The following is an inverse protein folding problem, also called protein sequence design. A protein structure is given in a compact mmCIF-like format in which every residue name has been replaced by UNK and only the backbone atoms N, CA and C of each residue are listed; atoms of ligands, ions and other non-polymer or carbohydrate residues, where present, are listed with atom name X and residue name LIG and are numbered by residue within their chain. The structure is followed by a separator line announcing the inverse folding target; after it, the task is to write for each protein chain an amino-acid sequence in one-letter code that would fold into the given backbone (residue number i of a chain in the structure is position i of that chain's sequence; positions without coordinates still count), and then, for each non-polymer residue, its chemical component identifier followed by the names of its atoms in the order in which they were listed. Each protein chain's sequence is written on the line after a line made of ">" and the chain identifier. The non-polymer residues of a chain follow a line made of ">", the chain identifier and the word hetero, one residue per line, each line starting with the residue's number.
data_IF_785393974518
#
_entry.id   IF_785393974518
#
_cell.length_a   1.000
_cell.length_b   1.000
_cell.length_c   1.000
_cell.angle_alpha   90.00
_cell.angle_beta   90.00
_cell.angle_gamma   90.00
#
_symmetry.space_group_name_H-M   'P 1'
#
loop_
_entity.id
_entity.type
_entity.pdbx_description
1 polymer ?
#
# COMPACT_ATOMS: atom_id res chain seq x y z
N UNK A 1 -35.82 8.99 -23.54
CA UNK A 1 -35.14 7.67 -23.64
C UNK A 1 -34.33 7.62 -22.54
N UNK A 2 -32.95 7.95 -22.79
CA UNK A 2 -32.03 7.65 -21.27
C UNK A 2 -32.58 7.96 -20.04
N UNK A 3 -32.95 9.13 -19.94
CA UNK A 3 -33.36 9.27 -18.29
C UNK A 3 -34.40 8.43 -18.06
N UNK A 4 -35.68 7.97 -18.52
CA UNK A 4 -36.58 6.85 -18.62
C UNK A 4 -36.01 5.59 -18.48
N UNK A 5 -35.09 4.98 -19.54
CA UNK A 5 -34.13 3.92 -18.91
C UNK A 5 -33.73 3.93 -17.37
N UNK A 6 -32.74 5.02 -17.23
CA UNK A 6 -32.47 5.16 -15.89
C UNK A 6 -32.88 5.51 -14.92
N UNK A 7 -34.18 6.00 -14.96
CA UNK A 7 -35.14 5.94 -14.27
C UNK A 7 -36.21 4.22 -13.56
N UNK A 8 -36.01 3.77 -13.96
CA UNK A 8 -36.63 2.05 -13.91
C UNK A 8 -35.82 1.45 -13.02
N UNK A 9 -35.82 0.92 -11.60
CA UNK A 9 -34.72 0.43 -11.27
C UNK A 9 -34.42 -1.01 -11.59
N UNK A 10 -34.89 -1.47 -12.42
CA UNK A 10 -34.40 -3.09 -13.47
C UNK A 10 -33.42 -2.68 -14.10
N UNK A 11 -33.86 -1.63 -14.69
CA UNK A 11 -32.51 -1.23 -16.07
C UNK A 11 -31.34 -0.63 -15.29
N UNK A 12 -31.56 0.03 -14.15
CA UNK A 12 -30.47 0.48 -13.46
C UNK A 12 -29.70 -0.51 -13.10
N UNK A 13 -29.87 -1.61 -12.31
CA UNK A 13 -29.46 -2.85 -11.90
C UNK A 13 -28.58 -3.68 -13.09
N UNK A 14 -29.38 -3.74 -14.26
CA UNK A 14 -29.06 -4.25 -15.55
C UNK A 14 -27.60 -3.92 -15.98
N UNK A 15 -28.06 -1.99 -16.28
CA UNK A 15 -26.46 -1.39 -16.40
C UNK A 15 -25.81 -1.23 -15.71
N UNK A 16 -25.71 -1.27 -14.44
CA UNK A 16 -24.92 -1.77 -13.33
C UNK A 16 -24.32 -3.03 -13.35
N UNK A 17 -25.03 -3.97 -13.75
CA UNK A 17 -23.96 -5.26 -13.68
C UNK A 17 -23.10 -4.71 -15.25
N UNK A 18 -23.66 -4.51 -16.51
CA UNK A 18 -22.82 -4.56 -17.70
C UNK A 18 -21.37 -3.43 -17.23
N UNK A 19 -21.72 -2.38 -16.06
CA UNK A 19 -20.90 -1.90 -16.01
C UNK A 19 -19.68 -2.23 -15.34
N UNK A 20 -20.14 -3.28 -14.00
CA UNK A 20 -19.54 -3.98 -13.88
C UNK A 20 -18.46 -5.12 -14.33
N UNK A 21 -19.15 -5.48 -15.45
CA UNK A 21 -18.31 -7.15 -16.20
C UNK A 21 -17.36 -6.03 -17.03
N UNK A 22 -17.74 -5.06 -17.52
CA UNK A 22 -16.96 -4.26 -18.54
C UNK A 22 -15.82 -4.03 -17.75
N UNK A 23 -15.81 -3.39 -16.27
CA UNK A 23 -15.16 -2.81 -15.66
C UNK A 23 -14.16 -3.85 -15.04
N UNK A 24 -14.85 -4.92 -14.65
CA UNK A 24 -13.95 -6.38 -14.38
C UNK A 24 -12.79 -6.71 -15.61
N UNK A 25 -13.35 -6.63 -16.53
CA UNK A 25 -12.54 -7.04 -17.98
C UNK A 25 -11.49 -6.35 -17.77
N UNK A 26 -11.40 -4.53 -18.01
CA UNK A 26 -10.67 -3.91 -18.29
C UNK A 26 -9.80 -3.69 -16.90
N UNK A 27 -9.72 -4.19 -16.02
CA UNK A 27 -9.11 -4.76 -14.59
C UNK A 27 -8.41 -5.87 -15.05
N UNK A 28 -8.77 -6.96 -15.18
CA UNK A 28 -8.34 -7.67 -16.06
C UNK A 28 -7.33 -7.99 -16.60
N UNK A 29 -7.72 -6.95 -17.69
CA UNK A 29 -6.63 -6.87 -18.93
C UNK A 29 -5.27 -6.25 -18.69
N UNK A 30 -5.41 -5.32 -17.89
CA UNK A 30 -4.23 -4.20 -17.29
C UNK A 30 -3.21 -5.50 -16.44
N UNK A 31 -4.47 -6.24 -15.86
CA UNK A 31 -3.36 -7.26 -14.63
C UNK A 31 -2.69 -7.92 -15.98
N UNK A 32 -2.93 -9.01 -16.76
CA UNK A 32 -2.71 -9.90 -17.79
C UNK A 32 -1.43 -9.17 -18.77
N UNK A 33 -1.07 -7.83 -18.66
CA UNK A 33 -0.26 -6.93 -19.79
C UNK A 33 0.58 -6.09 -18.00
N UNK A 34 0.13 -6.36 -17.33
CA UNK A 34 1.51 -6.06 -16.33
C UNK A 34 2.61 -7.06 -15.72
N UNK A 35 3.96 -5.96 -15.31
CA UNK A 35 4.72 -6.78 -15.37
C UNK A 35 4.63 -8.62 -14.03
N UNK A 36 5.72 -9.05 -14.48
CA UNK A 36 5.17 -10.16 -13.69
C UNK A 36 5.52 -10.24 -11.96
N UNK A 37 5.88 -8.90 -11.63
CA UNK A 37 5.92 -8.83 -10.42
C UNK A 37 4.53 -7.48 -10.20
N UNK A 38 3.63 -7.66 -10.39
CA UNK A 38 2.56 -6.23 -9.94
C UNK A 38 1.35 -7.22 -9.38
N UNK A 39 0.87 -7.10 -8.26
CA UNK A 39 0.41 -7.41 -7.65
C UNK A 39 0.95 -8.17 -6.51
N UNK A 40 2.61 -7.96 -6.32
CA UNK A 40 3.12 -8.61 -5.16
C UNK A 40 3.03 -7.97 -3.79
N UNK A 41 1.54 -8.77 -2.89
CA UNK A 41 1.69 -8.59 -1.25
C UNK A 41 2.70 -9.07 -0.60
N UNK A 42 2.94 -8.89 0.56
CA UNK A 42 3.77 -9.70 1.66
C UNK A 42 5.24 -10.66 1.39
N UNK A 43 5.92 -9.60 0.95
CA UNK A 43 7.22 -9.98 0.60
C UNK A 43 7.62 -10.87 1.63
N UNK A 44 7.44 -11.35 2.18
CA UNK A 44 7.93 -11.95 3.50
C UNK A 44 9.90 -12.49 3.73
N UNK A 45 10.51 -11.46 3.87
CA UNK A 45 11.70 -11.95 3.85
C UNK A 45 12.13 -13.28 4.99
N UNK A 46 11.10 -13.80 5.47
CA UNK A 46 11.55 -15.77 5.64
C UNK A 46 12.63 -16.06 5.49
N UNK A 47 13.57 -16.59 6.66
CA UNK A 47 14.84 -17.29 6.14
C UNK A 47 14.27 -19.05 7.70
N UNK A 48 14.39 -19.85 6.38
CA UNK A 48 14.20 -21.30 7.05
C UNK A 48 15.54 -21.76 6.93
N UNK A 49 16.82 -21.06 6.77
CA UNK A 49 17.75 -22.15 6.61
C UNK A 49 18.86 -21.09 5.95
N UNK A 50 19.99 -21.30 6.74
CA UNK A 50 21.39 -20.05 6.30
C UNK A 50 22.34 -21.57 5.49
N UNK A 51 23.09 -21.02 4.41
CA UNK A 51 24.41 -22.00 3.90
C UNK A 51 25.21 -20.98 3.52
N UNK A 52 26.07 -21.64 3.72
CA UNK A 52 27.21 -20.85 3.45
C UNK A 52 28.03 -21.18 1.98
N UNK A 53 29.41 -20.13 1.15
CA UNK A 53 29.94 -21.00 -0.11
C UNK A 53 31.32 -22.02 0.63
N UNK A 54 30.84 -22.68 -0.50
CA UNK A 54 32.13 -23.66 0.00
C UNK A 54 33.52 -23.67 -0.42
N UNK A 55 33.36 -22.76 -1.48
CA UNK A 55 34.83 -21.99 -2.06
C UNK A 55 34.50 -20.18 -2.30
N UNK A 56 35.47 -19.57 -2.93
CA UNK A 56 35.24 -18.13 -3.09
C UNK A 56 34.70 -17.77 -4.39
N UNK A 57 33.96 -17.19 -4.04
CA UNK A 57 32.25 -16.49 -4.95
C UNK A 57 32.83 -14.97 -5.32
N UNK A 58 32.74 -14.74 -6.83
CA UNK A 58 32.56 -13.09 -7.26
C UNK A 58 31.53 -12.86 -8.06
N UNK A 59 31.20 -11.99 -8.03
CA UNK A 59 30.17 -11.27 -8.85
C UNK A 59 30.21 -10.20 -8.96
N UNK A 60 29.96 -10.09 -10.75
CA UNK A 60 30.35 -8.47 -11.35
C UNK A 60 29.02 -7.91 -12.11
N UNK A 61 29.08 -6.65 -11.96
CA UNK A 61 28.23 -6.04 -12.38
C UNK A 61 28.65 -4.97 -13.30
N UNK A 62 28.21 -4.28 -14.26
CA UNK A 62 28.93 -3.44 -15.37
C UNK A 62 29.75 -2.58 -14.29
N UNK A 63 29.69 -1.98 -13.56
CA UNK A 63 30.17 -0.93 -12.69
C UNK A 63 30.06 -1.23 -10.87
N UNK A 64 30.29 -2.52 -10.70
CA UNK A 64 30.30 -2.85 -9.13
C UNK A 64 30.96 -4.42 -9.47
N UNK A 65 31.94 -5.01 -8.75
CA UNK A 65 32.81 -6.14 -8.59
C UNK A 65 32.37 -6.72 -6.90
N UNK A 66 31.52 -7.37 -6.95
CA UNK A 66 31.90 -8.11 -5.13
C UNK A 66 32.60 -9.18 -5.07
N UNK A 67 33.31 -9.51 -4.19
CA UNK A 67 33.93 -10.94 -4.07
C UNK A 67 33.93 -11.38 -3.07
N UNK A 68 33.73 -12.48 -2.29
CA UNK A 68 33.20 -13.04 -1.40
C UNK A 68 34.22 -14.44 -1.27
N UNK A 69 34.58 -15.12 0.23
CA UNK A 69 35.33 -15.80 0.26
C UNK A 69 35.00 -17.47 0.88
N UNK A 70 35.28 -18.11 0.60
CA UNK A 70 34.82 -19.78 2.00
C UNK A 70 34.68 -19.71 3.11
N UNK A 71 33.25 -19.77 3.54
CA UNK A 71 32.52 -19.68 4.51
C UNK A 71 32.09 -18.60 4.98
N UNK A 72 31.59 -17.39 3.51
CA UNK A 72 30.68 -16.85 3.84
C UNK A 72 29.29 -17.39 3.77
N UNK A 73 28.47 -16.58 4.77
CA UNK A 73 27.06 -16.98 5.13
C UNK A 73 26.02 -16.13 3.82
N UNK A 74 25.27 -17.33 3.17
CA UNK A 74 24.38 -16.83 2.36
C UNK A 74 22.73 -17.19 3.20
N UNK A 75 21.76 -16.15 3.30
CA UNK A 75 20.85 -16.40 3.80
C UNK A 75 19.68 -15.67 2.80
N UNK A 76 19.34 -17.14 2.00
CA UNK A 76 17.64 -16.81 1.23
C UNK A 76 16.66 -16.34 1.46
N UNK A 77 16.27 -15.41 1.43
CA UNK A 77 14.73 -14.92 1.38
C UNK A 77 13.37 -15.09 0.88
N UNK A 78 13.00 -16.00 1.28
CA UNK A 78 11.55 -16.67 0.25
C UNK A 78 10.20 -15.84 0.39
N UNK A 79 9.24 -15.78 -0.98
CA UNK A 79 8.22 -15.36 -1.18
C UNK A 79 7.77 -16.61 -2.23
N UNK A 80 6.19 -17.30 -1.54
CA UNK A 80 6.18 -18.09 -2.12
C UNK A 80 6.80 -19.17 -2.59
N UNK A 81 7.75 -19.74 -1.45
CA UNK A 81 8.89 -20.88 -2.25
C UNK A 81 9.55 -20.54 -3.08
N UNK A 82 10.08 -19.30 -3.69
CA UNK A 82 10.61 -18.59 -4.54
C UNK A 82 11.85 -17.46 -4.24
N UNK A 83 13.57 -17.70 -4.32
CA UNK A 83 14.21 -16.43 -3.28
C UNK A 83 13.98 -15.13 -4.07
N UNK A 84 13.85 -14.06 -3.17
CA UNK A 84 13.51 -12.63 -3.87
C UNK A 84 14.39 -12.15 -3.20
N UNK A 85 14.82 -12.33 -2.44
CA UNK A 85 16.32 -11.74 -1.47
C UNK A 85 17.73 -12.66 -1.51
N UNK A 86 18.80 -12.21 -1.31
CA UNK A 86 19.95 -12.82 -0.60
C UNK A 86 20.83 -11.68 0.35
N UNK A 87 20.95 -12.58 1.42
CA UNK A 87 21.46 -11.71 2.47
C UNK A 87 22.79 -12.64 2.48
N UNK A 88 24.39 -11.77 2.21
CA UNK A 88 25.73 -12.61 2.39
C UNK A 88 26.34 -11.70 3.28
N UNK A 89 26.64 -12.13 4.26
CA UNK A 89 27.67 -12.22 5.55
C UNK A 89 28.92 -12.71 5.30
N UNK A 90 30.26 -12.60 5.15
CA UNK A 90 31.38 -12.75 5.28
C UNK A 90 31.54 -13.01 6.57
N UNK A 91 32.86 -13.72 6.90
CA UNK A 91 33.46 -14.23 8.16
C UNK A 91 33.97 -13.14 8.67
N UNK A 92 34.37 -12.66 10.17
CA UNK A 92 35.28 -11.50 10.07
C UNK A 92 36.60 -11.43 9.80
N UNK A 93 37.15 -12.36 9.98
CA UNK A 93 38.65 -12.76 9.56
C UNK A 93 39.03 -12.88 8.56
N UNK A 94 37.90 -12.68 7.60
CA UNK A 94 37.67 -12.71 6.01
C UNK A 94 36.66 -11.63 5.10
N UNK A 95 36.70 -10.46 5.07
CA UNK A 95 35.67 -10.11 4.91
C UNK A 95 35.47 -10.21 3.40
N UNK A 96 34.28 -9.90 2.37
CA UNK A 96 34.39 -9.41 1.16
C UNK A 96 35.01 -8.63 0.93
N UNK A 97 35.14 -8.39 -0.75
CA UNK A 97 35.86 -6.91 -1.45
C UNK A 97 34.57 -6.28 -1.96
N UNK A 98 34.87 -5.02 -2.33
CA UNK A 98 34.15 -4.46 -3.02
C UNK A 98 34.52 -3.48 -3.62
N UNK A 99 34.12 -3.48 -4.78
CA UNK A 99 34.90 -2.39 -6.02
C UNK A 99 34.23 -1.82 -6.69
N UNK A 100 34.30 -0.67 -6.73
CA UNK A 100 33.18 0.52 -7.57
C UNK A 100 33.90 0.74 -8.52
N UNK A 101 33.53 0.64 -9.82
CA UNK A 101 34.27 1.13 -11.28
C UNK A 101 33.59 2.12 -11.62
N UNK A 102 34.03 3.28 -11.66
CA UNK A 102 33.56 5.08 -12.24
C UNK A 102 34.22 5.47 -13.60
N UNK A 103 33.38 5.58 -14.53
CA UNK A 103 33.60 6.41 -16.02
C UNK A 103 34.44 7.91 -15.32
N UNK A 104 34.68 8.03 -16.39
CA UNK A 104 36.13 8.95 -16.26
C UNK A 104 35.34 10.68 -16.25
N UNK A 105 34.03 10.93 -17.04
CA UNK A 105 33.34 11.70 -17.52
C UNK A 105 32.06 11.79 -16.20
N UNK A 106 32.12 11.03 -15.43
CA UNK A 106 30.85 10.90 -14.06
C UNK A 106 31.74 11.07 -12.59
N UNK A 107 33.09 10.90 -12.70
CA UNK A 107 33.44 10.83 -11.26
C UNK A 107 34.19 12.01 -10.78
N UNK A 108 34.29 12.55 -11.27
CA UNK A 108 35.05 14.40 -11.28
C UNK A 108 36.23 13.71 -10.22
N UNK A 109 36.70 14.34 -9.51
CA UNK A 109 38.11 14.00 -8.68
C UNK A 109 38.37 12.95 -8.24
N UNK A 110 36.84 12.27 -8.15
CA UNK A 110 37.66 10.48 -7.69
C UNK A 110 38.10 9.72 -8.65
N UNK A 111 38.59 8.50 -7.82
CA UNK A 111 40.09 7.83 -8.64
C UNK A 111 39.21 6.70 -9.33
N UNK A 112 39.32 6.36 -10.43
CA UNK A 112 38.74 5.22 -11.22
C UNK A 112 38.22 4.15 -10.85
N UNK A 113 38.65 3.50 -9.42
CA UNK A 113 37.78 2.52 -8.63
C UNK A 113 37.94 3.07 -7.22
N UNK A 114 37.28 2.71 -6.37
CA UNK A 114 37.10 2.71 -4.83
C UNK A 114 37.15 1.62 -4.60
N UNK A 115 37.57 1.17 -3.62
CA UNK A 115 38.22 -0.09 -2.94
C UNK A 115 37.02 0.06 -1.40
N UNK A 116 36.57 -0.95 -0.97
CA UNK A 116 36.36 -1.05 0.62
C UNK A 116 36.61 -2.69 0.64
N UNK A 117 36.36 -3.34 1.95
CA UNK A 117 36.09 -4.00 2.35
C UNK A 117 34.57 -4.13 2.92
N UNK A 118 33.61 -5.50 2.37
CA UNK A 118 32.55 -5.96 2.55
C UNK A 118 32.44 -6.55 4.01
N UNK A 119 31.74 -5.55 4.72
CA UNK A 119 31.07 -6.92 5.44
C UNK A 119 29.66 -7.39 5.64
N UNK A 120 28.78 -7.00 4.75
CA UNK A 120 27.08 -7.62 4.05
C UNK A 120 27.00 -6.69 3.10
N UNK A 121 25.89 -7.87 2.32
CA UNK A 121 25.41 -7.34 1.10
C UNK A 121 24.39 -8.23 0.84
N UNK A 122 23.15 -7.37 0.73
CA UNK A 122 21.86 -7.78 0.49
C UNK A 122 21.31 -7.29 -1.22
N UNK A 123 21.19 -8.19 -1.61
CA UNK A 123 20.82 -8.93 -3.09
C UNK A 123 19.51 -8.85 -3.45
N UNK A 124 18.73 -7.72 -4.14
CA UNK A 124 17.25 -7.91 -4.94
C UNK A 124 17.05 -8.99 -5.91
N UNK A 125 16.50 -10.16 -5.56
CA UNK A 125 16.59 -10.64 -7.44
C UNK A 125 15.39 -10.89 -7.59
N UNK A 126 14.86 -11.02 -8.97
CA UNK A 126 13.88 -11.07 -9.98
C UNK A 126 13.70 -13.16 -9.67
N UNK A 127 12.63 -13.61 -9.36
CA UNK A 127 12.27 -14.59 -8.81
C UNK A 127 12.70 -15.70 -8.97
N UNK A 128 13.91 -15.98 -8.71
CA UNK A 128 14.34 -17.19 -9.23
C UNK A 128 14.22 -18.73 -8.20
N UNK A 129 14.31 -19.79 -8.51
CA UNK A 129 14.21 -21.53 -8.36
C UNK A 129 14.77 -21.08 -6.99
N UNK A 130 14.73 -21.73 -5.70
CA UNK A 130 15.60 -22.10 -4.76
C UNK A 130 16.47 -23.57 -5.37
N UNK A 131 16.19 -23.84 -6.34
CA UNK A 131 16.87 -25.11 -6.50
C UNK A 131 17.87 -24.57 -7.60
N UNK A 132 17.27 -23.52 -8.73
CA UNK A 132 18.66 -22.86 -9.38
C UNK A 132 19.69 -22.49 -8.45
N UNK A 133 18.95 -21.60 -7.49
CA UNK A 133 20.34 -21.00 -6.61
C UNK A 133 21.34 -22.11 -6.09
N UNK A 134 20.99 -23.33 -5.73
CA UNK A 134 21.99 -24.29 -5.53
C UNK A 134 22.46 -24.89 -6.19
N UNK A 135 22.11 -24.77 -7.21
CA UNK A 135 22.60 -25.90 -8.46
C UNK A 135 22.79 -24.74 -9.86
N UNK A 136 23.42 -24.15 -9.99
CA UNK A 136 23.78 -23.25 -11.48
C UNK A 136 25.38 -24.07 -11.63
N UNK A 137 25.94 -24.93 -12.46
CA UNK A 137 27.16 -25.40 -12.69
C UNK A 137 28.42 -24.91 -12.01
N UNK A 138 28.72 -26.30 -11.36
CA UNK A 138 30.67 -26.35 -11.36
C UNK A 138 31.27 -25.33 -10.56
N UNK A 139 31.00 -24.20 -9.78
CA UNK A 139 32.16 -23.55 -9.32
C UNK A 139 31.81 -22.65 -7.66
N UNK A 140 30.67 -22.97 -7.26
CA UNK A 140 29.94 -22.58 -6.01
C UNK A 140 29.21 -23.86 -4.98
N UNK A 141 29.17 -24.53 -4.62
CA UNK A 141 28.02 -25.49 -4.24
C UNK A 141 27.44 -25.04 -2.40
N UNK A 142 26.75 -23.90 -2.36
CA UNK A 142 26.32 -23.72 -1.54
C UNK A 142 26.21 -25.03 -0.46
N UNK A 143 26.95 -24.80 0.88
CA UNK A 143 26.51 -26.06 1.85
C UNK A 143 25.41 -25.61 3.15
N UNK A 144 24.72 -25.70 3.70
CA UNK A 144 23.66 -26.06 4.29
C UNK A 144 24.34 -25.84 6.01
N UNK A 145 24.66 -24.82 6.83
CA UNK A 145 25.30 -24.75 7.71
C UNK A 145 24.66 -26.05 8.43
N UNK A 146 25.69 -26.93 8.98
CA UNK A 146 25.21 -27.93 9.53
C UNK A 146 25.08 -27.85 10.74
N UNK A 147 26.00 -26.93 11.68
CA UNK A 147 26.21 -26.93 13.27
C UNK A 147 25.26 -25.22 13.28
N UNK A 148 24.36 -25.16 12.57
CA UNK A 148 23.46 -23.79 13.05
C UNK A 148 21.75 -24.74 13.54
N UNK A 149 21.46 -24.55 15.10
CA UNK A 149 20.16 -24.64 14.99
C UNK A 149 18.92 -23.49 14.62
N UNK A 150 17.75 -24.35 14.82
CA UNK A 150 16.63 -22.96 14.15
C UNK A 150 16.77 -21.74 15.51
N UNK A 151 16.94 -22.41 16.65
CA UNK A 151 17.41 -21.60 17.64
C UNK A 151 18.07 -20.37 17.34
N UNK A 152 19.71 -20.73 17.14
CA UNK A 152 20.54 -20.03 16.86
C UNK A 152 20.51 -19.13 15.96
N UNK A 153 19.61 -19.12 15.05
CA UNK A 153 19.40 -18.17 13.98
C UNK A 153 19.22 -17.24 14.72
N UNK A 154 19.73 -15.59 14.53
CA UNK A 154 19.51 -14.27 14.91
C UNK A 154 18.25 -13.61 14.51
N UNK A 155 17.35 -14.07 14.23
CA UNK A 155 15.98 -14.07 13.62
C UNK A 155 15.65 -12.34 13.56
N UNK A 156 16.00 -11.63 14.40
CA UNK A 156 15.58 -10.66 14.46
C UNK A 156 16.74 -9.30 14.14
N UNK A 157 17.61 -10.18 14.10
CA UNK A 157 18.74 -9.21 13.50
C UNK A 157 18.85 -9.62 11.65
N UNK A 158 18.84 -10.75 10.76
CA UNK A 158 18.02 -11.21 9.85
C UNK A 158 17.02 -10.46 8.85
N UNK A 159 15.87 -10.39 10.03
CA UNK A 159 14.77 -9.85 9.94
C UNK A 159 14.81 -8.04 9.57
N UNK A 160 15.77 -7.88 9.89
CA UNK A 160 16.38 -5.89 10.36
C UNK A 160 17.13 -5.78 9.05
N UNK A 161 18.01 -6.45 8.44
CA UNK A 161 18.33 -6.33 7.41
C UNK A 161 18.15 -6.54 6.34
N UNK A 162 16.93 -7.92 6.66
CA UNK A 162 16.26 -7.71 5.33
C UNK A 162 15.43 -6.68 4.64
N UNK A 163 14.36 -5.97 6.00
CA UNK A 163 13.76 -4.75 6.35
C UNK A 163 14.52 -3.74 5.22
N UNK A 164 15.78 -3.33 5.20
CA UNK A 164 16.80 -2.47 4.22
C UNK A 164 16.48 -2.65 3.14
N UNK A 165 16.42 -4.06 2.75
CA UNK A 165 15.53 -4.37 1.26
C UNK A 165 14.48 -3.92 0.56
N UNK A 166 13.60 -3.58 1.45
CA UNK A 166 12.34 -2.79 1.27
C UNK A 166 12.49 -1.55 0.31
N UNK A 167 13.28 -1.11 1.22
CA UNK A 167 13.66 0.76 0.85
C UNK A 167 14.15 0.61 -0.31
N UNK A 168 14.48 -0.51 -1.01
CA UNK A 168 15.28 -0.50 -2.59
C UNK A 168 14.18 -0.52 -3.67
N UNK A 169 13.22 -1.38 -3.31
CA UNK A 169 11.98 -1.48 -3.60
C UNK A 169 10.57 -0.41 -3.47
N UNK A 170 10.15 -0.16 -5.02
CA UNK A 170 8.92 0.33 -5.13
C UNK A 170 8.13 -0.16 -4.55
N UNK A 171 7.32 0.58 -3.79
CA UNK A 171 5.87 0.19 -3.29
C UNK A 171 4.81 1.15 -3.90
N UNK A 172 3.81 0.52 -3.83
CA UNK A 172 2.60 0.74 -3.91
C UNK A 172 1.18 0.69 -3.10
N UNK A 173 0.21 1.22 -2.99
CA UNK A 173 -0.80 0.79 -2.31
C UNK A 173 -2.55 0.74 -2.96
N UNK A 174 -2.83 -0.56 -3.09
CA UNK A 174 -4.15 -1.08 -3.57
C UNK A 174 -5.02 -1.00 -2.42
N UNK A 175 -5.97 -0.02 -2.59
CA UNK A 175 -7.03 -0.14 -1.20
C UNK A 175 -6.66 -0.48 0.13
N UNK A 176 -5.79 -0.23 0.72
CA UNK A 176 -4.97 -0.27 1.91
C UNK A 176 -3.95 -1.76 1.62
N UNK A 177 -3.60 -2.25 0.62
CA UNK A 177 -3.03 -3.51 0.70
C UNK A 177 -1.60 -2.74 -0.01
N UNK A 178 -0.61 -3.39 0.57
CA UNK A 178 0.72 -2.94 0.15
C UNK A 178 1.51 -3.42 -0.55
N UNK A 179 1.68 -3.46 -2.31
CA UNK A 179 2.22 -3.79 -3.27
C UNK A 179 3.42 -3.74 -3.25
N UNK A 180 4.63 -4.63 -3.72
CA UNK A 180 5.91 -4.09 -3.62
C UNK A 180 6.42 -4.84 -5.38
N UNK A 181 7.25 -3.98 -6.06
CA UNK A 181 7.69 -4.36 -7.77
C UNK A 181 8.79 -5.05 -7.38
N UNK A 182 8.97 -5.84 -7.51
CA UNK A 182 10.47 -6.72 -7.47
C UNK A 182 11.30 -5.99 -8.62
N UNK A 183 12.61 -6.38 -8.99
CA UNK A 183 13.31 -5.85 -9.67
C UNK A 183 13.18 -6.74 -10.75
N UNK A 184 13.60 -6.87 -12.35
CA UNK A 184 13.80 -6.84 -13.75
C UNK A 184 14.85 -8.23 -13.39
N UNK A 185 15.08 -9.52 -14.42
CA UNK A 185 16.31 -9.70 -14.83
C UNK A 185 17.32 -8.84 -15.56
N UNK A 186 17.28 -7.81 -15.71
CA UNK A 186 18.19 -6.49 -16.16
C UNK A 186 18.16 -5.64 -14.95
N UNK A 187 17.65 -5.57 -13.60
CA UNK A 187 17.50 -4.40 -12.78
C UNK A 187 18.23 -4.98 -11.44
N UNK A 188 19.78 -3.82 -11.19
CA UNK A 188 20.45 -4.51 -10.19
C UNK A 188 19.81 -3.86 -9.18
N UNK A 189 19.64 -4.40 -7.80
CA UNK A 189 19.32 -3.67 -6.66
C UNK A 189 19.48 -3.91 -5.51
N UNK A 190 21.10 -3.61 -4.75
CA UNK A 190 21.61 -3.70 -3.83
C UNK A 190 21.66 -2.85 -2.47
N UNK A 191 21.69 -3.36 -1.47
CA UNK A 191 22.29 -2.71 -0.18
C UNK A 191 23.61 -3.65 0.28
N UNK A 192 24.35 -2.92 0.26
CA UNK A 192 26.08 -2.99 0.76
C UNK A 192 26.28 -2.18 2.14
N UNK A 193 27.04 -2.84 2.78
CA UNK A 193 27.85 -1.67 4.13
C UNK A 193 29.55 -2.53 4.26
N UNK A 194 29.60 -1.26 3.59
CA UNK A 194 31.43 -1.35 3.84
C UNK A 194 31.98 -1.08 4.56
N UNK A 195 33.07 -1.73 5.24
CA UNK A 195 33.91 -0.66 6.55
C UNK A 195 34.44 0.48 6.41
N UNK A 196 34.86 1.36 5.31
CA UNK A 196 34.93 2.62 5.74
C UNK A 196 33.88 3.57 4.79
N UNK A 197 33.11 3.01 3.59
CA UNK A 197 31.84 3.86 3.28
C UNK A 197 30.54 3.65 3.79
N UNK A 198 30.90 2.45 5.13
CA UNK A 198 29.19 2.62 5.27
C UNK A 198 28.33 1.82 4.37
N UNK A 199 27.05 2.07 4.93
CA UNK A 199 26.07 1.63 4.12
C UNK A 199 25.85 2.59 2.62
N UNK A 200 26.06 1.79 1.55
CA UNK A 200 25.47 1.85 0.02
C UNK A 200 24.41 1.12 -0.26
N UNK A 201 23.53 1.99 -1.01
CA UNK A 201 22.99 1.72 -2.13
C UNK A 201 23.19 1.56 -3.30
N UNK A 202 23.50 0.76 -3.90
CA UNK A 202 23.60 0.50 -5.49
C UNK A 202 21.75 -0.17 -6.17
N UNK A 203 22.02 0.54 -7.32
CA UNK A 203 20.78 0.48 -8.56
C UNK A 203 21.85 0.38 -9.83
N UNK A 204 21.14 0.05 -10.79
CA UNK A 204 21.85 -0.23 -11.79
C UNK A 204 20.52 -0.40 -13.17
N UNK A 205 20.27 -0.08 -14.13
CA UNK A 205 19.41 -0.45 -15.25
C UNK A 205 19.53 0.64 -16.25
N UNK A 206 18.76 1.47 -16.83
CA UNK A 206 19.10 2.84 -17.54
C UNK A 206 20.10 3.71 -16.96
N UNK A 207 20.12 3.57 -15.48
CA UNK A 207 20.72 4.59 -14.50
C UNK A 207 21.77 3.93 -14.32
N UNK A 208 22.70 4.28 -13.45
CA UNK A 208 23.48 3.82 -12.61
C UNK A 208 23.31 4.77 -11.36
N UNK A 209 23.57 4.19 -9.82
CA UNK A 209 23.53 4.86 -8.97
C UNK A 209 24.28 4.33 -7.68
N UNK A 210 25.09 5.27 -7.43
CA UNK A 210 25.55 4.70 -5.78
C UNK A 210 25.28 5.73 -4.57
N UNK A 211 24.71 5.71 -3.83
CA UNK A 211 24.21 6.51 -2.86
C UNK A 211 24.53 6.00 -1.42
N UNK A 212 25.28 6.64 -0.70
CA UNK A 212 25.86 6.40 0.36
C UNK A 212 25.66 7.72 1.25
N UNK A 213 26.40 8.10 2.70
CA UNK A 213 26.16 8.80 3.62
C UNK A 213 27.57 10.28 2.82
N UNK A 214 28.66 9.47 2.18
CA UNK A 214 29.73 10.32 2.01
C UNK A 214 29.96 10.38 0.33
N UNK A 215 28.57 9.91 -0.71
CA UNK A 215 28.88 9.29 -2.01
C UNK A 215 27.23 9.22 -2.64
N UNK A 216 27.17 9.73 -3.48
CA UNK A 216 25.83 10.21 -4.22
C UNK A 216 26.39 10.77 -5.72
N UNK A 217 26.02 9.23 -6.67
CA UNK A 217 26.98 9.20 -7.97
C UNK A 217 25.85 8.78 -8.63
N UNK A 218 25.46 9.60 -9.71
CA UNK A 218 24.23 9.35 -10.72
C UNK A 218 24.68 9.21 -12.73
N UNK A 219 24.54 8.50 -13.37
CA UNK A 219 24.78 8.75 -14.31
C UNK A 219 24.22 7.76 -15.45
N UNK A 220 23.59 8.22 -16.69
CA UNK A 220 23.12 7.27 -17.77
C UNK A 220 23.78 6.48 -17.95
N UNK A 221 23.15 4.75 -17.82
CA UNK A 221 23.91 3.50 -18.60
C UNK A 221 24.53 3.80 -20.06
N UNK A 222 25.61 3.97 -20.44
CA UNK A 222 25.73 3.89 -21.89
C UNK A 222 25.51 2.96 -22.50
N UNK A 223 24.97 1.72 -21.96
CA UNK A 223 24.82 0.43 -23.37
C UNK A 223 23.44 0.09 -22.72
N UNK A 224 22.65 0.62 -21.80
CA UNK A 224 21.13 0.41 -21.79
C UNK A 224 20.11 1.70 -21.80
N UNK A 225 19.48 1.60 -23.01
CA UNK A 225 18.33 2.44 -23.27
C UNK A 225 17.07 2.70 -22.77
N UNK A 226 16.80 1.79 -22.64
CA UNK A 226 15.01 1.26 -22.26
C UNK A 226 15.45 0.89 -20.07
N UNK A 227 14.66 1.41 -19.68
CA UNK A 227 14.21 1.37 -18.44
C UNK A 227 13.32 0.34 -18.24
N UNK A 228 13.97 -0.50 -17.32
CA UNK A 228 13.02 -1.93 -16.85
C UNK A 228 12.56 -2.10 -15.37
N UNK A 229 12.79 -0.93 -14.69
CA UNK A 229 12.56 -0.70 -13.22
C UNK A 229 12.47 0.61 -12.67
N UNK A 230 11.13 0.95 -12.52
CA UNK A 230 10.10 0.57 -12.83
C UNK A 230 10.12 0.73 -14.22
N UNK A 231 8.69 -0.03 -14.38
CA UNK A 231 8.80 0.07 -16.05
C UNK A 231 7.64 1.32 -16.68
N UNK A 232 8.29 1.77 -17.33
CA UNK A 232 7.69 2.86 -17.97
C UNK A 232 6.24 2.93 -18.16
N UNK A 233 5.60 4.05 -17.95
CA UNK A 233 3.87 4.31 -17.67
C UNK A 233 3.61 3.18 -16.31
N UNK A 234 4.23 2.67 -15.46
CA UNK A 234 3.85 1.61 -14.30
C UNK A 234 3.07 2.51 -13.60
N UNK A 235 3.11 4.00 -13.40
CA UNK A 235 2.27 4.95 -12.29
C UNK A 235 1.05 4.71 -12.75
N UNK A 236 0.83 5.12 -13.71
CA UNK A 236 -0.38 5.14 -14.90
C UNK A 236 -1.30 4.21 -14.96
N UNK A 237 -0.42 2.88 -15.29
CA UNK A 237 -1.22 1.40 -15.24
C UNK A 237 -1.56 1.06 -13.87
N UNK A 238 -1.13 1.51 -12.55
CA UNK A 238 -1.33 1.14 -11.36
C UNK A 238 -2.66 2.18 -11.34
N UNK A 239 -2.55 3.03 -11.64
CA UNK A 239 -3.68 4.38 -11.04
C UNK A 239 -5.27 3.89 -12.12
N UNK A 240 -4.57 3.06 -13.27
CA UNK A 240 -6.09 2.81 -14.21
C UNK A 240 -6.48 1.56 -13.59
N UNK A 241 -5.52 0.45 -13.00
CA UNK A 241 -5.54 -0.78 -12.71
C UNK A 241 -6.88 0.00 -11.23
N UNK A 242 -6.39 0.59 -10.26
CA UNK A 242 -7.20 1.52 -8.87
C UNK A 242 -8.84 1.59 -9.90
N UNK A 243 -8.48 2.49 -10.83
CA UNK A 243 -9.84 2.89 -11.25
C UNK A 243 -11.14 2.31 -11.29
N UNK A 244 -10.35 0.87 -12.28
CA UNK A 244 -11.43 -0.29 -12.85
C UNK A 244 -11.59 -0.99 -11.69
N UNK A 245 -10.57 -1.55 -10.67
CA UNK A 245 -11.53 -1.83 -9.33
C UNK A 245 -12.40 -1.11 -9.01
N UNK A 246 -12.16 0.18 -8.34
CA UNK A 246 -13.31 0.83 -7.99
C UNK A 246 -14.28 0.85 -8.74
N UNK A 247 -14.78 1.15 -9.84
CA UNK A 247 -15.76 1.19 -10.76
C UNK A 247 -15.88 0.00 -10.82
N UNK A 248 -15.38 -1.13 -10.58
CA UNK A 248 -16.40 -2.51 -10.61
C UNK A 248 -16.95 -2.50 -9.32
N UNK A 249 -16.10 -1.98 -7.97
CA UNK A 249 -16.38 -2.01 -6.29
C UNK A 249 -17.72 -1.13 -6.29
N UNK A 250 -18.02 -0.03 -7.05
CA UNK A 250 -18.95 1.14 -7.37
C UNK A 250 -20.31 0.02 -7.92
N UNK A 251 -20.06 -0.46 -8.89
CA UNK A 251 -21.37 -1.26 -9.74
C UNK A 251 -21.61 -2.05 -8.80
N UNK A 252 -20.95 -3.01 -8.32
CA UNK A 252 -21.32 -3.92 -6.97
C UNK A 252 -22.05 -3.37 -5.92
N UNK A 253 -22.21 -2.15 -5.43
CA UNK A 253 -22.73 -1.66 -4.60
C UNK A 253 -23.82 -1.19 -4.95
N UNK A 254 -24.02 -0.28 -6.27
CA UNK A 254 -25.00 0.01 -6.76
C UNK A 254 -26.34 -1.15 -7.44
N UNK A 255 -25.66 -2.18 -7.59
CA UNK A 255 -26.25 -3.59 -8.01
C UNK A 255 -27.61 -4.09 -6.56
N UNK A 256 -26.53 -4.34 -5.74
CA UNK A 256 -26.92 -4.62 -4.25
C UNK A 256 -27.82 -3.61 -3.52
N UNK A 257 -27.86 -2.58 -3.56
CA UNK A 257 -28.14 -1.34 -2.96
C UNK A 257 -28.98 -1.23 -3.76
N UNK A 258 -29.48 -1.16 -5.52
CA UNK A 258 -30.53 -1.01 -5.75
C UNK A 258 -31.61 -0.95 -5.72
N UNK A 259 -32.67 -0.23 -5.38
CA UNK A 259 -33.67 -0.23 -5.17
C UNK A 259 -34.13 0.14 -3.50
N UNK A 260 -32.82 0.39 -2.85
CA UNK A 260 -33.46 1.08 -1.41
C UNK A 260 -33.20 2.55 -1.70
N UNK A 261 -33.37 3.26 -2.62
CA UNK A 261 -33.11 5.04 -2.24
C UNK A 261 -34.71 5.11 -2.00
N UNK A 262 -34.07 6.07 -0.87
CA UNK A 262 -35.27 7.13 -0.12
C UNK A 262 -35.07 8.01 -0.90
N UNK A 263 -36.47 8.37 -1.26
CA UNK A 263 -36.95 9.58 -1.99
C UNK A 263 -36.33 10.66 -0.66
N UNK A 264 -35.35 11.14 -0.44
CA UNK A 264 -34.88 12.16 0.55
C UNK A 264 -36.22 13.07 1.13
N UNK A 265 -36.67 12.59 2.28
CA UNK A 265 -37.78 13.63 3.45
C UNK A 265 -37.05 14.63 3.18
N UNK A 266 -37.45 15.80 2.63
CA UNK A 266 -37.16 16.71 3.05
C UNK A 266 -37.41 17.08 4.67
N UNK A 267 -36.33 16.80 5.33
CA UNK A 267 -36.22 17.10 6.90
C UNK A 267 -35.76 18.40 7.06
N UNK A 268 -36.69 19.47 7.28
CA UNK A 268 -36.29 20.88 7.41
C UNK A 268 -35.60 21.48 8.70
N UNK A 269 -34.72 21.22 8.57
CA UNK A 269 -33.75 21.35 10.05
C UNK A 269 -33.41 23.13 10.53
N UNK A 270 -33.75 23.31 11.14
CA UNK A 270 -33.55 24.91 12.00
C UNK A 270 -32.38 25.25 12.60
N UNK A 271 -31.32 24.71 11.28
CA UNK A 271 -29.94 24.91 11.84
C UNK A 271 -28.99 26.39 11.34
N UNK A 272 -28.55 26.87 12.16
CA UNK A 272 -27.95 28.41 11.48
C UNK A 272 -26.69 28.21 10.44
N UNK A 273 -26.76 28.70 9.03
CA UNK A 273 -25.99 28.26 8.03
C UNK A 273 -24.38 28.82 8.14
N UNK A 274 -23.86 29.60 9.41
CA UNK A 274 -22.65 30.83 9.45
C UNK A 274 -21.89 29.14 10.76
N UNK A 275 -22.67 29.19 11.58
CA UNK A 275 -22.00 28.00 12.73
C UNK A 275 -21.89 26.88 11.47
N UNK A 276 -22.75 26.14 11.35
CA UNK A 276 -22.23 25.01 10.58
C UNK A 276 -21.51 25.36 9.62
N UNK A 277 -20.78 26.21 8.80
CA UNK A 277 -19.93 26.63 7.87
C UNK A 277 -18.77 26.24 8.96
N UNK A 278 -18.67 27.38 10.60
CA UNK A 278 -17.74 26.86 11.22
C UNK A 278 -17.01 26.00 11.59
N UNK A 279 -18.50 24.70 12.02
CA UNK A 279 -18.41 23.55 12.64
C UNK A 279 -17.87 22.50 11.17
N UNK A 280 -18.12 22.58 10.35
CA UNK A 280 -17.34 21.87 9.09
C UNK A 280 -16.17 22.34 8.74
N UNK A 281 -15.31 23.41 8.82
CA UNK A 281 -14.40 23.78 8.98
C UNK A 281 -13.47 23.28 9.57
N UNK A 282 -13.87 23.61 11.20
CA UNK A 282 -13.10 23.28 12.46
C UNK A 282 -13.12 21.49 12.47
N UNK A 283 -14.12 21.04 11.85
CA UNK A 283 -14.04 19.18 12.58
C UNK A 283 -13.31 19.04 10.99
N UNK A 284 -13.12 19.43 10.16
CA UNK A 284 -11.95 19.55 8.52
C UNK A 284 -10.43 19.20 9.35
N UNK A 285 -10.25 21.15 9.82
CA UNK A 285 -9.14 21.24 10.39
C UNK A 285 -8.79 20.56 11.68
N UNK A 286 -9.84 20.03 12.57
CA UNK A 286 -9.33 19.08 13.28
C UNK A 286 -9.20 17.48 13.18
N UNK A 287 -9.67 16.79 12.02
CA UNK A 287 -9.26 16.01 11.23
C UNK A 287 -7.98 15.57 11.18
N UNK A 288 -7.72 16.82 10.45
CA UNK A 288 -6.48 17.31 9.71
C UNK A 288 -5.21 16.87 10.89
N UNK A 289 -5.24 18.04 11.67
CA UNK A 289 -4.53 17.90 13.26
C UNK A 289 -4.06 16.45 13.86
N UNK A 290 -5.59 15.96 14.14
CA UNK A 290 -5.55 14.22 14.52
C UNK A 290 -4.41 13.64 13.59
N UNK A 291 -5.00 13.58 12.68
CA UNK A 291 -4.27 12.91 10.95
C UNK A 291 -2.58 12.89 11.34
N UNK A 292 -2.02 13.95 11.37
CA UNK A 292 -1.01 14.53 11.72
C UNK A 292 -0.11 13.70 13.00
N UNK A 293 -1.13 14.21 14.15
CA UNK A 293 -0.58 13.74 15.46
C UNK A 293 -0.63 12.48 15.42
N UNK A 294 -1.23 11.92 15.11
CA UNK A 294 -1.62 10.16 14.68
C UNK A 294 -0.31 10.02 14.11
N UNK A 295 0.54 10.05 13.23
CA UNK A 295 1.54 10.09 12.81
C UNK A 295 2.78 10.01 13.33
N UNK A 296 2.93 11.43 14.04
CA UNK A 296 4.32 11.89 14.43
C UNK A 296 4.69 11.20 16.06
N UNK A 297 3.13 10.77 16.54
CA UNK A 297 3.48 10.61 17.92
C UNK A 297 3.19 9.54 18.00
N UNK A 298 2.08 8.47 16.95
CA UNK A 298 1.85 7.31 17.35
C UNK A 298 0.74 6.68 18.56
N UNK A 299 -0.54 7.71 19.12
CA UNK A 299 -0.70 7.52 19.99
C UNK A 299 -1.48 5.87 20.62
N UNK A 300 -1.59 5.62 21.54
CA UNK A 300 -2.05 4.02 22.12
C UNK A 300 -3.45 4.06 20.86
N UNK A 301 -3.77 2.96 20.29
CA UNK A 301 -5.47 2.86 20.03
C UNK A 301 -6.19 3.15 20.29
N UNK A 302 -6.33 3.24 21.76
CA UNK A 302 -7.71 3.82 22.61
C UNK A 302 -7.39 5.24 22.37
N UNK A 303 -6.61 5.98 22.76
CA UNK A 303 -6.11 7.45 22.92
C UNK A 303 -6.80 7.89 21.77
N UNK A 304 -6.43 7.63 20.25
CA UNK A 304 -6.89 8.05 19.27
C UNK A 304 -8.21 7.66 19.19
N UNK A 305 -8.73 6.47 19.65
CA UNK A 305 -10.50 6.39 19.21
C UNK A 305 -11.27 7.75 19.93
N UNK A 306 -10.85 7.57 21.20
CA UNK A 306 -10.83 8.55 22.17
C UNK A 306 -11.11 10.18 21.40
N UNK A 307 -10.17 10.68 21.01
CA UNK A 307 -9.70 11.62 20.09
C UNK A 307 -10.94 11.53 18.81
N UNK A 308 -11.02 10.84 18.41
CA UNK A 308 -12.18 10.88 17.01
C UNK A 308 -13.25 10.70 17.61
N UNK A 309 -13.84 10.33 18.92
CA UNK A 309 -15.03 10.77 19.85
C UNK A 309 -14.97 11.86 20.08
N UNK A 310 -14.36 12.69 20.41
CA UNK A 310 -14.49 14.26 20.59
C UNK A 310 -15.37 15.36 20.20
N UNK A 311 -15.13 15.39 19.08
CA UNK A 311 -15.43 16.48 17.82
C UNK A 311 -17.24 15.45 17.49
N UNK A 312 -17.43 14.15 17.73
CA UNK A 312 -18.69 13.71 17.92
C UNK A 312 -19.65 13.80 18.56
N UNK A 313 -18.71 14.40 20.34
CA UNK A 313 -20.09 14.59 21.16
C UNK A 313 -20.59 15.95 21.15
N UNK A 314 -19.59 16.99 19.89
CA UNK A 314 -19.92 18.45 19.71
C UNK A 314 -20.76 18.31 18.76
N UNK A 315 -20.90 17.40 18.29
CA UNK A 315 -21.74 16.82 16.78
C UNK A 315 -23.31 16.84 17.19
N UNK A 316 -23.18 16.10 18.63
CA UNK A 316 -23.97 15.27 18.97
C UNK A 316 -25.28 16.24 19.92
N UNK A 317 -24.01 17.29 20.60
CA UNK A 317 -24.86 18.30 21.13
C UNK A 317 -25.62 19.55 20.38
N UNK A 318 -24.89 19.79 19.39
CA UNK A 318 -25.41 20.54 17.99
C UNK A 318 -27.04 20.17 17.45
N UNK A 319 -26.84 18.58 16.87
CA UNK A 319 -27.42 17.94 16.40
C UNK A 319 -29.04 17.97 17.43
N UNK A 320 -28.63 17.74 18.36
CA UNK A 320 -29.99 18.38 19.49
C UNK A 320 -30.18 19.31 19.47
N UNK A 321 -29.63 20.38 19.81
CA UNK A 321 -30.18 21.55 19.58
C UNK A 321 -30.71 22.28 18.21
N UNK A 322 -30.37 21.52 17.09
CA UNK A 322 -30.65 21.75 16.02
C UNK A 322 -32.25 20.78 15.61
N UNK A 323 -32.69 19.95 16.56
CA UNK A 323 -33.75 19.20 16.47
C UNK A 323 -33.43 17.93 15.57
N UNK A 324 -32.38 17.52 15.07
CA UNK A 324 -32.48 16.49 13.74
C UNK A 324 -31.84 15.10 14.27
N UNK A 325 -32.95 14.34 13.53
CA UNK A 325 -33.66 12.81 14.03
C UNK A 325 -32.06 12.26 13.48
N UNK A 326 -32.01 11.01 13.99
CA UNK A 326 -30.48 10.29 13.55
C UNK A 326 -30.65 9.63 12.26
N UNK A 327 -32.09 9.51 12.02
CA UNK A 327 -32.29 8.81 10.49
C UNK A 327 -31.92 9.89 9.64
N UNK A 328 -31.48 11.58 9.99
CA UNK A 328 -31.08 12.39 9.22
C UNK A 328 -30.19 11.96 8.86
N UNK A 329 -28.84 11.72 9.66
CA UNK A 329 -27.62 10.80 9.12
C UNK A 329 -27.66 9.93 8.99
N UNK A 330 -28.78 9.25 8.20
CA UNK A 330 -27.85 7.24 8.04
C UNK A 330 -28.52 6.62 9.46
N UNK A 331 -28.53 6.48 10.40
CA UNK A 331 -28.45 5.57 11.66
C UNK A 331 -30.13 5.29 11.76
N UNK A 332 -30.56 4.43 10.67
CA UNK A 332 -31.58 3.64 10.15
C UNK A 332 -31.37 2.68 10.13
N UNK A 333 -32.41 1.54 10.52
CA UNK A 333 -32.13 0.07 10.41
C UNK A 333 -32.54 -0.19 8.65
N UNK A 334 -33.33 0.49 8.30
CA UNK A 334 -33.07 0.63 6.48
C UNK A 334 -32.30 0.34 6.00
N UNK A 335 -31.87 -0.18 4.97
CA UNK A 335 -30.65 -0.68 4.33
C UNK A 335 -29.62 -1.25 4.83
N UNK A 336 -29.93 -1.54 5.86
CA UNK A 336 -28.76 -2.31 6.61
C UNK A 336 -27.89 -3.66 6.12
N UNK A 337 -29.31 -4.38 6.12
CA UNK A 337 -29.05 -5.74 5.69
C UNK A 337 -28.11 -5.47 4.09
N UNK A 338 -28.47 -4.78 3.49
CA UNK A 338 -28.58 -4.73 1.31
C UNK A 338 -27.22 -4.14 1.35
N UNK A 339 -27.06 -2.92 2.24
CA UNK A 339 -25.41 -1.80 2.72
C UNK A 339 -24.19 -2.23 3.08
N UNK A 340 -24.49 -3.43 4.29
CA UNK A 340 -24.04 -4.66 5.05
C UNK A 340 -22.93 -5.34 3.89
N UNK A 341 -23.98 -6.11 3.14
CA UNK A 341 -23.92 -7.48 2.38
C UNK A 341 -22.97 -6.69 1.06
N UNK A 342 -23.34 -5.09 0.61
CA UNK A 342 -22.89 -4.54 -0.35
C UNK A 342 -21.76 -4.10 0.29
N UNK A 343 -21.27 -3.55 1.43
CA UNK A 343 -19.75 -3.54 1.92
C UNK A 343 -19.16 -4.49 2.01
N UNK A 344 -19.09 -6.09 2.37
CA UNK A 344 -18.57 -7.01 2.09
C UNK A 344 -17.75 -7.74 1.22
N UNK A 345 -19.06 -7.69 0.46
CA UNK A 345 -19.10 -8.13 -1.09
C UNK A 345 -17.90 -6.94 -1.80
N UNK A 346 -18.05 -5.60 -1.82
CA UNK A 346 -17.12 -4.69 -2.50
C UNK A 346 -16.17 -4.73 -2.11
N UNK A 347 -15.40 -5.04 -0.74
CA UNK A 347 -14.19 -5.35 0.26
C UNK A 347 -13.87 -7.07 -0.15
N UNK A 348 -14.40 -7.95 -0.38
CA UNK A 348 -13.94 -9.17 -0.55
C UNK A 348 -13.65 -8.89 -2.52
N UNK A 349 -14.17 -8.02 -3.53
CA UNK A 349 -13.74 -7.88 -4.10
C UNK A 349 -12.34 -7.00 -4.63
N UNK A 350 -12.34 -6.19 -3.51
CA UNK A 350 -11.17 -5.36 -3.52
C UNK A 350 -10.08 -6.08 -3.17
N UNK A 351 -10.20 -6.95 -1.83
CA UNK A 351 -9.24 -8.26 -1.45
C UNK A 351 -8.77 -8.86 -2.53
N UNK A 352 -10.08 -9.28 -3.20
CA UNK A 352 -8.79 -10.45 -4.40
C UNK A 352 -8.23 -10.09 -5.53
N UNK A 353 -8.81 -8.16 -5.99
CA UNK A 353 -7.89 -7.76 -6.83
C UNK A 353 -6.79 -7.04 -6.06
N UNK A 354 -6.50 -7.13 -4.86
CA UNK A 354 -5.62 -5.86 -4.46
C UNK A 354 -4.31 -6.73 -4.03
N UNK A 355 -4.66 -8.23 -4.10
CA UNK A 355 -3.78 -9.33 -3.22
C UNK A 355 -3.74 -9.93 -4.86
N UNK A 356 -4.47 -10.43 -5.42
CA UNK A 356 -4.52 -11.42 -6.59
C UNK A 356 -4.64 -12.55 -5.92
N UNK A 357 -4.63 -13.11 -4.36
CA UNK A 357 -4.94 -14.43 -3.79
C UNK A 357 -5.33 -14.34 -3.15
N UNK A 358 -5.97 -15.42 -2.64
CA UNK A 358 -7.17 -15.58 -1.45
C UNK A 358 -6.46 -16.04 0.02
N UNK A 359 -7.19 -15.43 0.59
CA UNK A 359 -6.04 -15.14 2.50
C UNK A 359 -6.21 -16.45 2.61
N UNK A 360 -5.18 -17.07 2.96
CA UNK A 360 -4.39 -18.14 3.55
C UNK A 360 -5.26 -18.35 5.55
N UNK A 361 -5.40 -17.34 5.91
CA UNK A 361 -5.86 -17.05 6.93
C UNK A 361 -6.40 -15.94 7.41
N UNK A 362 -6.54 -16.05 9.05
CA UNK A 362 -7.06 -14.61 10.08
C UNK A 362 -6.22 -14.36 11.35
N UNK A 363 -5.61 -13.82 11.18
CA UNK A 363 -5.11 -13.01 12.43
C UNK A 363 -5.90 -12.03 13.28
N UNK A 364 -6.44 -12.05 14.38
CA UNK A 364 -7.11 -11.65 14.92
C UNK A 364 -6.47 -11.10 16.38
N UNK A 365 -6.22 -9.75 16.84
CA UNK A 365 -5.74 -8.90 17.65
C UNK A 365 -6.82 -8.31 18.13
N UNK A 366 -6.80 -7.61 19.67
CA UNK A 366 -7.99 -7.09 20.44
C UNK A 366 -7.78 -5.74 20.13
N UNK A 367 -6.54 -5.01 19.80
CA UNK A 367 -5.97 -3.67 19.07
C UNK A 367 -6.86 -3.45 17.72
N UNK A 368 -7.33 -4.22 17.15
CA UNK A 368 -8.02 -4.06 15.90
C UNK A 368 -9.27 -3.95 15.90
N UNK A 369 -10.27 -4.43 17.28
CA UNK A 369 -11.48 -3.76 17.46
C UNK A 369 -11.37 -2.74 18.02
N UNK A 370 -10.57 -2.07 18.42
CA UNK A 370 -10.11 -0.44 19.16
C UNK A 370 -10.21 0.56 17.91
N UNK A 371 -9.15 -0.46 16.91
CA UNK A 371 -9.11 0.57 15.58
C UNK A 371 -10.55 0.53 14.49
N UNK A 372 -11.09 -0.22 14.71
CA UNK A 372 -12.64 -0.71 14.15
C UNK A 372 -13.26 0.52 15.08
N UNK A 373 -13.02 0.81 15.86
CA UNK A 373 -14.00 2.33 17.02
C UNK A 373 -13.31 3.26 16.31
N UNK A 374 -12.38 3.42 16.35
CA UNK A 374 -11.46 4.67 15.82
C UNK A 374 -12.24 5.37 14.53
N UNK A 375 -12.10 4.20 13.34
CA UNK A 375 -12.53 4.31 12.31
C UNK A 375 -13.66 4.49 11.81
N UNK A 376 -15.35 3.91 12.77
CA UNK A 376 -16.08 4.47 13.12
C UNK A 376 -16.55 5.81 13.50
N UNK A 377 -15.88 5.98 14.33
CA UNK A 377 -16.16 7.79 14.76
C UNK A 377 -15.47 8.39 13.88
N UNK A 378 -14.46 8.31 13.23
CA UNK A 378 -14.21 9.20 11.89
C UNK A 378 -15.04 9.18 10.94
N UNK A 379 -15.58 7.95 10.74
CA UNK A 379 -16.35 7.58 9.41
C UNK A 379 -17.81 8.76 9.76
N UNK A 380 -18.35 8.34 11.24
CA UNK A 380 -19.67 9.08 11.87
C UNK A 380 -19.20 10.76 11.53
N UNK A 381 -18.43 11.06 11.82
CA UNK A 381 -17.93 13.13 11.76
C UNK A 381 -17.80 13.05 10.06
N UNK A 382 -17.09 12.04 9.10
CA UNK A 382 -16.76 12.51 7.95
C UNK A 382 -18.05 12.29 6.81
N UNK A 383 -18.56 11.66 6.87
CA UNK A 383 -19.65 10.97 5.95
C UNK A 383 -20.97 11.36 7.04
N UNK A 384 -21.09 10.56 8.12
CA UNK A 384 -22.66 11.43 8.81
C UNK A 384 -22.24 12.84 8.82
N UNK A 385 -21.80 13.87 9.25
CA UNK A 385 -21.63 14.99 9.64
C UNK A 385 -21.43 16.00 8.15
N UNK A 386 -20.00 15.47 7.51
CA UNK A 386 -19.57 16.50 6.72
C UNK A 386 -20.34 16.33 5.52
N UNK A 387 -20.40 15.05 5.27
CA UNK A 387 -20.84 14.85 3.58
C UNK A 387 -22.44 15.19 4.09
N UNK A 388 -23.21 14.39 4.75
CA UNK A 388 -24.33 14.32 4.70
C UNK A 388 -24.68 16.44 4.25
N UNK A 389 -24.48 17.55 5.55
CA UNK A 389 -24.99 18.10 5.24
C UNK A 389 -24.54 19.01 3.98
N UNK A 390 -23.19 18.89 3.70
CA UNK A 390 -22.72 19.48 1.97
C UNK A 390 -23.87 18.79 1.29
N UNK A 391 -24.44 17.41 1.03
CA UNK A 391 -25.07 16.93 0.29
C UNK A 391 -26.30 17.12 0.32
N UNK A 392 -26.69 17.93 1.74
CA UNK A 392 -27.78 18.44 1.84
C UNK A 392 -28.17 20.02 1.16
N UNK A 393 -27.29 20.94 1.31
CA UNK A 393 -26.97 22.02 0.96
C UNK A 393 -26.74 22.34 -0.22
N UNK A 394 -25.65 21.71 -1.24
CA UNK A 394 -25.15 21.76 -2.03
C UNK A 394 -26.10 20.96 -3.38
N UNK A 395 -25.32 19.46 -2.82
CA UNK A 395 -26.13 18.51 -4.24
C UNK A 395 -25.45 17.27 -3.20
N UNK A 396 -26.47 16.00 -3.27
CA UNK A 396 -25.83 15.37 -3.11
C UNK A 396 -24.52 14.26 -3.13
N UNK A 397 -24.01 14.16 -4.66
CA UNK A 397 -22.59 13.96 -5.26
C UNK A 397 -21.77 15.05 -5.20
N UNK A 398 -21.60 16.47 -4.63
CA UNK A 398 -21.10 17.17 -4.71
C UNK A 398 -20.46 17.20 -3.23
N UNK A 399 -21.33 16.24 -2.23
CA UNK A 399 -21.14 16.46 -0.77
C UNK A 399 -20.28 14.75 -0.75
N UNK A 400 -20.52 14.22 -1.74
CA UNK A 400 -19.44 13.14 -1.56
C UNK A 400 -18.07 13.29 -2.25
N UNK A 401 -18.21 14.29 -3.13
CA UNK A 401 -16.66 14.49 -3.84
C UNK A 401 -16.15 15.27 -2.69
N UNK A 402 -16.44 16.35 -2.36
CA UNK A 402 -15.75 17.45 -2.10
C UNK A 402 -15.42 17.08 -0.48
N UNK A 403 -15.70 16.06 0.01
CA UNK A 403 -15.73 15.20 1.46
C UNK A 403 -14.31 14.08 1.28
N UNK A 404 -14.80 13.49 0.00
CA UNK A 404 -13.41 12.27 -0.14
C UNK A 404 -12.29 12.99 -0.83
N UNK A 405 -12.36 14.26 -1.32
CA UNK A 405 -11.16 14.73 -2.24
C UNK A 405 -10.11 15.16 -0.87
N UNK A 406 -11.42 15.86 0.03
CA UNK A 406 -10.73 16.38 1.75
C UNK A 406 -9.75 15.38 1.89
N UNK A 407 -10.52 14.05 2.28
CA UNK A 407 -10.23 12.99 3.41
C UNK A 407 -8.90 12.59 2.39
N UNK A 408 -9.31 12.49 1.78
CA UNK A 408 -7.72 11.45 0.29
C UNK A 408 -6.18 12.74 0.42
N UNK A 409 -6.62 14.04 0.61
CA UNK A 409 -5.43 15.29 0.94
C UNK A 409 -4.95 14.69 2.43
N UNK A 410 -5.90 14.86 3.24
CA UNK A 410 -5.51 14.85 4.65
C UNK A 410 -4.67 13.22 4.85
N UNK A 411 -5.33 12.41 4.62
CA UNK A 411 -4.52 10.72 4.97
C UNK A 411 -3.52 11.16 4.04
N UNK A 412 -3.24 11.53 3.14
CA UNK A 412 -1.84 11.41 2.41
C UNK A 412 -0.79 12.16 3.14
N UNK A 413 -1.17 13.50 3.53
CA UNK A 413 -0.58 14.87 3.72
C UNK A 413 0.13 14.48 5.14
N UNK A 414 -0.23 13.97 6.22
CA UNK A 414 0.17 12.37 7.30
C UNK A 414 1.37 11.87 7.25
N UNK A 415 1.88 11.63 5.60
CA UNK A 415 2.86 10.66 5.44
C UNK A 415 4.18 11.90 4.54
N UNK A 416 3.59 12.29 4.16
CA UNK A 416 4.27 13.35 3.48
C UNK A 416 4.53 13.57 2.34
N UNK A 417 4.35 14.49 1.48
CA UNK A 417 4.53 14.29 0.16
C UNK A 417 5.70 14.22 -0.58
N UNK A 418 6.43 12.60 -0.78
CA UNK A 418 7.27 12.00 -1.17
C UNK A 418 7.28 11.57 -2.89
N UNK A 419 8.44 11.54 -3.24
CA UNK A 419 8.04 10.27 -4.80
C UNK A 419 7.30 9.64 -4.68
N UNK A 420 6.01 9.79 -5.98
CA UNK A 420 5.03 8.30 -5.73
C UNK A 420 3.83 8.91 -4.75
N UNK A 421 3.71 9.76 -4.48
CA UNK A 421 2.50 10.46 -3.66
C UNK A 421 1.17 10.68 -4.42
N UNK A 422 1.11 10.55 -5.83
CA UNK A 422 -0.08 10.94 -6.89
C UNK A 422 -0.96 9.22 -6.72
N UNK A 423 -0.21 8.22 -6.96
CA UNK A 423 -0.72 6.86 -6.29
C UNK A 423 -1.03 6.49 -4.90
N UNK A 424 -0.55 7.16 -3.90
CA UNK A 424 -1.13 7.30 -2.41
C UNK A 424 -2.20 7.93 -2.42
N UNK A 425 -2.53 8.85 -3.20
CA UNK A 425 -3.69 9.94 -3.29
C UNK A 425 -5.03 9.25 -4.10
N UNK A 426 -4.56 8.73 -5.21
CA UNK A 426 -5.14 8.01 -5.94
C UNK A 426 -6.31 6.68 -5.28
N UNK A 427 -5.01 6.18 -4.61
CA UNK A 427 -5.48 5.00 -3.31
C UNK A 427 -6.63 5.19 -2.19
N UNK A 428 -6.14 6.58 -1.72
CA UNK A 428 -6.71 7.21 -0.58
C UNK A 428 -7.94 7.72 -1.15
N UNK A 429 -8.03 8.30 -2.42
CA UNK A 429 -9.38 8.73 -3.10
C UNK A 429 -10.47 7.95 -3.38
N UNK A 430 -10.03 6.38 -3.91
CA UNK A 430 -10.34 5.56 -4.06
C UNK A 430 -11.55 5.03 -2.86
N UNK A 431 -10.85 4.74 -1.97
CA UNK A 431 -11.11 4.32 -0.75
C UNK A 431 -12.43 5.03 -0.21
N UNK A 432 -12.21 6.47 -0.17
CA UNK A 432 -12.87 7.37 0.40
C UNK A 432 -14.02 7.53 -0.66
N UNK A 433 -14.14 7.39 -1.88
CA UNK A 433 -15.39 7.42 -2.84
C UNK A 433 -16.05 6.33 -2.71
N UNK A 434 -15.39 5.22 -2.39
CA UNK A 434 -16.10 3.93 -2.39
C UNK A 434 -17.24 3.91 -1.30
N UNK A 435 -16.47 4.18 -0.07
CA UNK A 435 -16.93 4.82 1.52
C UNK A 435 -18.28 5.65 1.56
N UNK A 436 -17.74 6.44 1.08
CA UNK A 436 -19.07 7.72 0.46
C UNK A 436 -19.69 7.50 -0.70
N UNK A 437 -19.75 6.30 -1.81
CA UNK A 437 -20.76 5.85 -2.26
C UNK A 437 -21.84 4.76 -1.89
N UNK A 438 -21.39 3.95 -1.21
CA UNK A 438 -22.30 3.42 -0.57
C UNK A 438 -22.68 4.15 0.74
N UNK A 439 -22.35 5.20 1.37
CA UNK A 439 -23.46 5.83 2.36
C UNK A 439 -24.55 6.24 1.47
N UNK A 440 -24.12 7.13 -0.01
CA UNK A 440 -24.98 7.70 -0.74
C UNK A 440 -25.99 7.02 -1.45
N UNK A 441 -25.97 5.44 -1.76
CA UNK A 441 -26.40 4.72 -2.44
C UNK A 441 -28.00 4.13 -1.03
N UNK A 442 -27.15 3.73 -0.07
CA UNK A 442 -27.57 3.26 1.10
C UNK A 442 -28.37 3.97 1.92
N UNK A 443 -28.04 5.11 2.27
CA UNK A 443 -28.57 6.04 3.39
C UNK A 443 -28.21 5.30 4.69
N UNK A 444 -26.96 4.12 4.59
CA UNK A 444 -26.67 4.17 5.89
C UNK A 444 -25.67 4.15 6.57
N UNK A 445 -25.23 4.76 7.71
CA UNK A 445 -23.88 5.19 8.20
C UNK A 445 -23.35 4.18 8.65
N UNK A 446 -23.95 2.98 9.22
CA UNK A 446 -23.31 1.83 9.93
C UNK A 446 -22.56 0.66 8.40
N UNK A 447 -22.92 0.65 6.94
CA UNK A 447 -22.64 0.36 6.20
C UNK A 447 -21.60 0.53 5.84
N UNK A 448 -21.70 1.79 5.89
CA UNK A 448 -20.21 2.76 5.09
C UNK A 448 -19.01 2.56 6.23
N UNK A 449 -19.83 2.99 7.25
CA UNK A 449 -18.34 2.65 8.27
C UNK A 449 -17.96 1.10 8.64
N UNK A 450 -18.16 0.31 8.43
CA UNK A 450 -18.35 -1.17 8.06
C UNK A 450 -17.36 -1.59 6.65
N UNK A 451 -17.96 -0.93 5.71
CA UNK A 451 -16.39 -1.25 4.41
C UNK A 451 -15.66 -0.18 5.02
N UNK A 452 -15.03 1.11 5.26
CA UNK A 452 -14.39 1.77 6.06
C UNK A 452 -13.27 1.20 7.06
N UNK A 453 -13.98 0.04 8.14
CA UNK A 453 -13.45 -0.50 9.16
C UNK A 453 -12.80 -2.21 8.70
N UNK A 454 -13.26 -2.67 7.66
CA UNK A 454 -12.95 -3.57 6.60
C UNK A 454 -11.60 -3.17 5.50
N UNK A 455 -11.57 -2.34 5.68
CA UNK A 455 -10.59 -1.21 4.01
C UNK A 455 -9.54 -1.22 5.04
N UNK A 456 -9.27 -0.70 6.30
CA UNK A 456 -8.18 -0.55 6.93
C UNK A 456 -7.91 -1.78 7.83
N UNK A 457 -8.77 -2.70 8.42
CA UNK A 457 -7.89 -3.52 9.32
C UNK A 457 -8.39 -5.14 8.57
N UNK A 458 -8.59 -4.88 7.27
CA UNK A 458 -8.64 -6.09 6.41
C UNK A 458 -6.99 -6.34 5.83
N UNK A 459 -6.07 -5.25 5.78
CA UNK A 459 -5.05 -5.60 5.09
C UNK A 459 -3.91 -5.95 6.41
N UNK A 460 -4.27 -5.39 7.84
CA UNK A 460 -3.64 -5.92 8.76
C UNK A 460 -4.27 -7.41 9.64
N UNK A 461 -5.32 -7.82 9.40
CA UNK A 461 -5.83 -8.98 9.84
C UNK A 461 -5.89 -10.73 8.98
N UNK A 462 -6.04 -10.24 7.49
CA UNK A 462 -5.64 -11.34 6.52
C UNK A 462 -4.21 -11.99 6.63
N UNK A 463 -4.46 -12.76 6.00
CA UNK A 463 -2.70 -13.64 6.01
C UNK A 463 -2.75 -14.41 4.67
N UNK A 464 -1.98 -14.00 4.09
CA UNK A 464 -1.73 -14.38 2.59
C UNK A 464 -0.45 -15.29 2.25
#
# INVERSE_FOLDING_TARGET
>A
MLKTLVSNPVSRIFLALIIAVVAALGTFLIYVTAPASFGQTDVQFATDAIYYFADDWSLAYDYLELRFYSGTLVIPAYHHGRVVAVLMIPPADSPGILNISLPREHRGDLPSVIKDNLDQALIMMDYIDYKHFIQDSGDTILLRAEDLQEQEIPTQYISRQLDHGYSLLINYNLFGFTNWLLPTQQTVLLRLWGQRLGPISYYEDTEVRFAGAELDIRFKHPKLTRQFYPPEGYNLRAGLYMFFLAATAMAVISFMVGGTENKQREVAGEYQPLWTVLALAGTLLYAWLLTVFAAYFQPPPLGLALLWLLPLLIVAAWARHARLEPEFFGLSARGLLPGSAAAVSAFALLVLGSTFSWPAGFDWNMSYFILILAVLFREFLLRGFCQRIISHWVHPLAGLALVSCAWAVISVSAAGFGPGWGLALISALGRSVLVGFLYYSSDNLWAASLLAALMEVGPLALIY
#
